data_IF_180256832404
#
_entry.id   IF_180256832404
#
_cell.length_a   1.000
_cell.length_b   1.000
_cell.length_c   1.000
_cell.angle_alpha   90.00
_cell.angle_beta   90.00
_cell.angle_gamma   90.00
#
_symmetry.space_group_name_H-M   'P 1'
#
loop_
_entity.id
_entity.type
_entity.pdbx_description
1 polymer ?
#
# COMPACT_ATOMS: atom_id res chain seq x y z
N UNK A 1 1.99 17.46 -6.00
CA UNK A 1 2.96 18.12 -5.50
C UNK A 1 3.88 17.76 -3.97
N UNK A 2 4.96 17.64 -4.20
CA UNK A 2 6.11 17.02 -2.55
C UNK A 2 6.30 18.11 -2.07
N UNK A 3 7.01 18.55 -1.22
CA UNK A 3 7.30 19.56 -0.36
C UNK A 3 8.66 19.09 0.15
N UNK A 4 9.80 19.57 -0.59
CA UNK A 4 11.46 19.21 -0.08
C UNK A 4 11.87 20.46 0.76
N UNK A 5 12.23 19.87 2.14
CA UNK A 5 13.27 21.00 2.87
C UNK A 5 14.47 21.56 2.25
N UNK A 6 14.91 20.91 1.04
CA UNK A 6 16.02 21.26 0.44
C UNK A 6 16.82 19.68 0.34
N UNK A 7 18.23 19.99 -0.04
CA UNK A 7 19.09 18.75 -0.19
C UNK A 7 20.31 19.75 0.56
N UNK A 8 21.61 18.68 0.71
CA UNK A 8 22.43 18.67 1.42
C UNK A 8 23.34 19.92 0.58
N UNK A 9 24.69 21.00 0.95
CA UNK A 9 24.75 21.94 0.31
C UNK A 9 25.83 20.82 -0.79
N UNK A 10 25.90 21.57 -1.95
CA UNK A 10 27.29 20.53 -3.17
C UNK A 10 28.05 22.04 -3.55
N UNK A 11 29.04 21.49 -3.87
CA UNK A 11 30.32 22.24 -4.75
C UNK A 11 30.00 21.63 -6.16
N UNK A 12 29.84 23.00 -7.03
CA UNK A 12 29.44 22.34 -8.68
C UNK A 12 30.86 23.47 -9.07
N UNK A 13 31.46 22.96 -10.02
CA UNK A 13 32.35 23.97 -10.35
C UNK A 13 33.56 24.68 -9.40
N UNK A 14 33.34 24.48 -8.65
CA UNK A 14 34.37 24.90 -7.28
C UNK A 14 33.78 26.31 -6.94
N UNK A 15 32.37 26.33 -6.69
CA UNK A 15 31.80 27.13 -6.29
C UNK A 15 30.11 26.57 -5.67
N UNK A 16 29.94 27.14 -3.89
CA UNK A 16 29.48 26.62 -3.14
C UNK A 16 27.70 26.80 -4.03
N UNK A 17 27.07 25.43 -4.19
CA UNK A 17 25.52 25.83 -4.53
C UNK A 17 24.44 25.72 -3.44
N UNK A 18 24.53 27.02 -3.31
CA UNK A 18 23.09 27.55 -1.97
C UNK A 18 21.64 27.48 -2.48
N UNK A 19 21.69 26.98 -3.77
CA UNK A 19 20.09 27.02 -4.65
C UNK A 19 20.04 25.27 -4.23
N UNK A 20 20.63 24.39 -4.18
CA UNK A 20 19.95 22.97 -3.43
C UNK A 20 19.17 22.87 -2.37
N UNK A 21 19.82 23.68 -1.44
CA UNK A 21 19.46 24.08 0.39
C UNK A 21 18.31 24.04 0.16
N UNK A 22 17.57 25.26 -0.53
CA UNK A 22 16.37 25.76 -0.42
C UNK A 22 15.18 24.93 -0.26
N UNK A 23 14.01 25.14 0.27
CA UNK A 23 12.89 24.42 0.17
C UNK A 23 12.06 24.86 -0.93
N UNK A 24 11.51 23.42 -1.60
CA UNK A 24 10.80 23.69 -2.89
C UNK A 24 9.85 22.62 -2.75
N UNK A 25 9.12 23.03 -4.16
CA UNK A 25 7.68 22.17 -4.19
C UNK A 25 7.71 21.43 -6.06
N UNK A 26 7.81 20.55 -5.29
CA UNK A 26 8.10 19.70 -6.68
C UNK A 26 6.99 18.46 -7.09
N UNK A 27 6.59 19.05 -8.25
CA UNK A 27 5.99 18.26 -9.08
C UNK A 27 6.28 16.96 -10.19
N UNK A 28 6.29 15.77 -10.21
CA UNK A 28 7.13 14.90 -10.89
C UNK A 28 6.57 14.79 -11.94
N UNK A 29 5.05 14.34 -12.20
CA UNK A 29 3.91 14.76 -13.43
C UNK A 29 4.27 15.99 -14.59
N UNK A 30 4.45 16.82 -13.85
CA UNK A 30 4.99 18.09 -14.49
C UNK A 30 6.39 18.17 -14.71
N UNK A 31 7.29 17.74 -14.84
CA UNK A 31 8.79 18.22 -14.25
C UNK A 31 9.45 18.82 -13.99
N UNK A 32 8.37 19.78 -12.95
CA UNK A 32 8.85 21.53 -12.06
C UNK A 32 8.61 21.83 -11.06
N UNK A 33 9.39 22.61 -10.60
CA UNK A 33 9.48 22.35 -9.21
C UNK A 33 9.43 24.19 -8.93
N UNK A 34 8.75 24.66 -7.92
CA UNK A 34 8.37 25.56 -7.58
C UNK A 34 9.43 26.49 -5.96
N UNK A 35 9.71 27.37 -6.39
CA UNK A 35 10.52 27.82 -4.94
C UNK A 35 9.85 29.11 -4.78
N UNK A 36 10.25 29.88 -3.31
CA UNK A 36 9.85 30.67 -2.70
C UNK A 36 10.92 31.95 -2.66
N UNK A 37 10.61 32.94 -3.43
CA UNK A 37 10.96 34.15 -3.60
C UNK A 37 11.65 34.97 -2.10
N UNK A 38 12.35 35.43 -1.70
CA UNK A 38 13.09 36.47 -0.44
C UNK A 38 11.94 35.73 0.60
N UNK A 39 11.63 34.83 1.05
CA UNK A 39 10.82 34.39 2.34
C UNK A 39 8.92 35.27 1.87
N UNK A 40 8.91 35.62 1.09
CA UNK A 40 7.92 36.79 0.30
C UNK A 40 6.60 35.85 0.05
N UNK A 41 6.71 35.03 0.38
CA UNK A 41 5.53 33.91 -0.26
C UNK A 41 4.84 33.66 -1.63
N UNK A 42 6.15 34.85 -2.45
CA UNK A 42 5.88 34.58 -4.17
C UNK A 42 6.60 33.38 -4.50
N UNK A 43 6.41 32.46 -4.85
CA UNK A 43 6.70 31.14 -5.80
C UNK A 43 7.38 31.64 -7.29
N UNK A 44 8.44 31.22 -7.80
CA UNK A 44 8.73 30.81 -9.15
C UNK A 44 9.23 29.46 -9.42
N UNK A 45 8.66 29.30 -10.55
CA UNK A 45 8.65 28.28 -11.75
C UNK A 45 10.24 27.16 -12.05
N UNK A 46 10.70 26.07 -12.25
CA UNK A 46 11.43 26.37 -12.43
C UNK A 46 11.13 24.67 -13.34
N UNK A 47 12.11 24.14 -14.00
CA UNK A 47 12.28 22.61 -14.65
C UNK A 47 13.10 21.86 -14.23
N UNK A 48 12.72 20.55 -13.52
CA UNK A 48 13.18 19.81 -12.76
C UNK A 48 14.68 18.86 -13.54
N UNK A 49 16.03 19.20 -12.82
CA UNK A 49 16.97 18.51 -13.90
C UNK A 49 16.60 16.67 -14.41
N UNK A 50 16.96 16.22 -15.27
CA UNK A 50 16.66 15.06 -15.81
C UNK A 50 16.96 14.11 -14.68
N UNK A 51 17.72 14.02 -14.33
CA UNK A 51 18.26 13.00 -12.92
C UNK A 51 17.51 13.30 -11.91
N UNK A 52 16.61 14.53 -11.10
CA UNK A 52 15.73 14.68 -10.41
C UNK A 52 14.35 14.57 -10.71
N UNK A 53 13.59 14.09 -12.21
CA UNK A 53 12.32 13.95 -12.19
C UNK A 53 12.11 12.40 -11.99
N UNK A 54 12.86 11.54 -11.91
CA UNK A 54 12.52 10.45 -10.70
C UNK A 54 11.99 10.89 -9.50
N UNK A 55 10.61 10.07 -9.14
CA UNK A 55 10.30 10.08 -7.76
C UNK A 55 11.06 9.36 -6.53
N UNK A 56 11.24 9.91 -5.93
CA UNK A 56 12.18 9.02 -4.54
C UNK A 56 10.99 8.28 -4.30
N UNK A 57 11.63 6.66 -4.03
CA UNK A 57 10.28 5.75 -3.63
C UNK A 57 9.52 6.22 -2.65
N UNK A 58 8.33 5.84 -2.61
CA UNK A 58 7.55 5.65 -1.52
C UNK A 58 8.31 5.39 -0.13
N UNK A 59 8.22 6.11 0.82
CA UNK A 59 8.44 5.64 2.61
C UNK A 59 7.60 4.02 2.66
N UNK A 60 8.52 3.12 3.23
CA UNK A 60 8.06 1.73 3.30
C UNK A 60 7.15 1.62 4.46
N UNK A 61 5.78 1.27 4.01
CA UNK A 61 4.41 1.15 4.70
C UNK A 61 4.84 0.88 5.80
N UNK A 62 4.54 1.35 7.36
CA UNK A 62 4.47 0.78 8.92
C UNK A 62 4.74 -0.58 8.88
N UNK A 63 5.12 -1.23 9.45
CA UNK A 63 5.04 -3.38 9.59
C UNK A 63 3.86 -3.06 10.36
N UNK A 64 2.69 -3.29 10.10
CA UNK A 64 1.78 -3.67 10.82
C UNK A 64 2.65 -5.01 11.80
N UNK A 65 1.75 -5.27 13.16
CA UNK A 65 2.20 -6.40 13.83
C UNK A 65 1.28 -7.51 13.21
N UNK A 66 1.78 -8.44 12.52
CA UNK A 66 0.87 -9.28 12.51
C UNK A 66 0.65 -10.70 13.66
N UNK A 67 -0.13 -10.45 14.19
CA UNK A 67 -1.06 -11.76 14.93
C UNK A 67 -0.36 -13.39 14.37
N UNK A 68 -0.08 -13.91 15.36
CA UNK A 68 0.11 -15.34 15.46
C UNK A 68 -1.08 -15.94 14.57
N UNK A 69 -1.27 -17.19 13.39
CA UNK A 69 -2.38 -17.62 13.19
C UNK A 69 -3.19 -18.86 14.38
N UNK A 70 -1.97 -19.95 15.37
CA UNK A 70 -2.65 -20.13 16.18
C UNK A 70 -3.24 -19.74 17.44
N UNK A 71 -3.55 -18.49 17.64
CA UNK A 71 -4.23 -17.68 18.23
C UNK A 71 -5.49 -17.00 18.24
N UNK A 72 -5.65 -17.12 16.70
CA UNK A 72 -6.85 -16.75 15.89
C UNK A 72 -8.53 -17.84 15.95
N UNK A 73 -9.23 -17.56 16.76
CA UNK A 73 -10.64 -17.99 16.99
C UNK A 73 -11.28 -17.78 15.94
N UNK A 74 -11.88 -18.91 15.81
CA UNK A 74 -13.50 -18.40 14.91
C UNK A 74 -13.84 -17.40 15.01
N UNK A 75 -14.54 -16.44 13.70
CA UNK A 75 -14.93 -15.26 13.89
C UNK A 75 -15.85 -15.26 12.85
N UNK A 76 -16.77 -13.84 13.19
CA UNK A 76 -17.46 -13.30 12.50
C UNK A 76 -16.90 -12.22 11.48
N UNK A 77 -16.33 -12.13 9.76
CA UNK A 77 -16.55 -11.28 8.89
C UNK A 77 -17.54 -10.79 8.31
N UNK A 78 -17.31 -9.35 8.42
CA UNK A 78 -18.41 -8.94 7.92
C UNK A 78 -17.90 -8.00 6.36
N UNK A 79 -18.53 -8.04 5.64
CA UNK A 79 -18.16 -7.18 4.32
C UNK A 79 -19.08 -5.60 4.74
N UNK A 80 -17.73 -4.79 4.23
CA UNK A 80 -18.50 -3.37 4.41
C UNK A 80 -19.46 -2.81 2.69
N UNK A 81 -19.94 -1.93 2.52
CA UNK A 81 -20.46 -1.64 1.13
C UNK A 81 -19.52 -1.81 0.38
N UNK A 82 -18.65 -1.89 0.23
CA UNK A 82 -17.34 -2.26 -0.77
C UNK A 82 -16.66 -3.64 -0.89
N UNK A 83 -17.54 -4.49 -0.33
CA UNK A 83 -17.55 -5.92 -0.53
C UNK A 83 -16.31 -6.14 0.20
N UNK A 84 -15.32 -5.41 1.01
CA UNK A 84 -13.76 -5.42 1.53
C UNK A 84 -14.24 -6.45 3.24
N UNK A 85 -13.59 -6.82 4.17
CA UNK A 85 -13.34 -6.35 5.76
C UNK A 85 -12.30 -5.87 5.86
N UNK A 86 -11.73 -5.84 7.47
CA UNK A 86 -10.44 -5.99 7.85
C UNK A 86 -9.82 -7.66 8.10
N UNK A 87 -8.85 -7.83 7.97
CA UNK A 87 -7.83 -8.73 8.54
C UNK A 87 -7.34 -8.55 9.90
N UNK A 88 -7.65 -9.76 10.56
CA UNK A 88 -8.27 -10.14 11.77
C UNK A 88 -6.61 -9.99 12.23
N UNK A 89 -5.42 -10.73 11.12
CA UNK A 89 -4.30 -10.55 11.57
C UNK A 89 -3.24 -9.30 11.65
N UNK A 90 -3.31 -8.83 10.51
CA UNK A 90 -3.05 -7.58 10.10
C UNK A 90 -3.83 -5.96 9.76
N UNK A 91 -5.22 -6.14 10.22
CA UNK A 91 -5.84 -5.24 10.19
C UNK A 91 -5.91 -4.26 8.22
N UNK A 92 -4.95 -5.02 7.32
CA UNK A 92 -5.57 -4.70 6.02
C UNK A 92 -6.80 -4.88 5.50
N UNK A 93 -7.52 -4.46 4.78
CA UNK A 93 -8.71 -4.89 3.78
C UNK A 93 -8.11 -6.19 3.29
N UNK A 94 -9.44 -6.95 3.14
CA UNK A 94 -9.03 -8.34 2.99
C UNK A 94 -10.35 -8.51 1.17
N UNK A 95 -10.08 -9.29 0.64
CA UNK A 95 -11.49 -9.86 -0.25
C UNK A 95 -12.22 -10.18 -0.10
N UNK A 96 -13.50 -10.18 -0.45
CA UNK A 96 -14.06 -11.39 -0.43
C UNK A 96 -14.07 -12.46 -1.76
N UNK A 97 -13.91 -13.71 -1.66
CA UNK A 97 -14.01 -14.78 -2.82
C UNK A 97 -14.99 -15.44 -2.62
N UNK A 98 -16.30 -15.19 -3.92
CA UNK A 98 -17.60 -15.97 -3.85
C UNK A 98 -17.28 -17.58 -3.86
N UNK A 99 -18.26 -18.31 -3.17
CA UNK A 99 -18.22 -19.90 -3.49
C UNK A 99 -18.37 -19.96 -4.57
N UNK A 100 -17.62 -20.74 -5.65
CA UNK A 100 -17.51 -21.33 -6.60
C UNK A 100 -18.36 -23.08 -6.61
N UNK A 101 -18.22 -23.19 -8.46
CA UNK A 101 -18.50 -24.73 -8.57
C UNK A 101 -17.17 -25.56 -8.25
N UNK A 102 -18.22 -26.86 -7.58
CA UNK A 102 -16.93 -27.96 -7.63
C UNK A 102 -16.42 -27.94 -9.18
N UNK A 103 -14.98 -28.37 -9.09
CA UNK A 103 -13.90 -28.53 -10.14
C UNK A 103 -13.43 -30.15 -9.90
N UNK A 104 -13.12 -30.53 -11.33
CA UNK A 104 -12.65 -31.42 -11.54
C UNK A 104 -10.80 -31.41 -11.49
N UNK A 105 -9.81 -31.50 -10.65
CA UNK A 105 -8.43 -31.57 -10.75
C UNK A 105 -7.92 -32.82 -10.50
N UNK A 106 -6.77 -32.65 -11.54
CA UNK A 106 -6.01 -34.30 -11.78
C UNK A 106 -7.13 -35.54 -11.77
N UNK A 107 -8.15 -35.51 -11.85
CA UNK A 107 -9.70 -36.65 -12.33
C UNK A 107 -9.76 -36.64 -10.50
N UNK A 108 -9.91 -36.11 -9.95
CA UNK A 108 -10.50 -35.60 -8.62
C UNK A 108 -11.24 -34.54 -8.73
N UNK A 109 -12.42 -34.49 -7.72
CA UNK A 109 -13.74 -33.38 -7.09
C UNK A 109 -12.51 -32.43 -6.32
N UNK A 110 -12.18 -31.24 -7.04
CA UNK A 110 -11.74 -30.08 -5.92
C UNK A 110 -13.24 -29.25 -5.29
N UNK A 111 -13.01 -29.37 -3.73
CA UNK A 111 -14.22 -28.31 -3.49
C UNK A 111 -13.68 -27.33 -2.97
N UNK A 112 -12.21 -27.25 -2.43
CA UNK A 112 -11.25 -25.70 -1.73
C UNK A 112 -12.38 -24.75 -2.24
N UNK A 113 -12.62 -24.32 -3.48
CA UNK A 113 -13.52 -22.93 -3.86
C UNK A 113 -15.17 -22.96 -3.38
N UNK A 114 -15.69 -23.80 -2.98
CA UNK A 114 -17.71 -24.21 -2.72
C UNK A 114 -17.81 -23.34 -1.68
N UNK A 115 -17.01 -22.88 -0.62
CA UNK A 115 -17.56 -22.12 0.13
C UNK A 115 -16.86 -20.84 0.15
N UNK A 116 -17.54 -19.74 0.63
CA UNK A 116 -17.37 -18.51 1.12
C UNK A 116 -15.89 -18.42 1.49
N UNK A 117 -15.29 -16.99 1.34
CA UNK A 117 -13.55 -17.12 1.79
C UNK A 117 -13.48 -15.82 1.72
N UNK A 118 -11.97 -15.18 2.57
CA UNK A 118 -11.66 -13.70 2.46
C UNK A 118 -10.38 -14.59 2.47
N UNK A 119 -9.80 -13.77 1.38
CA UNK A 119 -8.36 -13.22 1.27
C UNK A 119 -7.93 -12.19 1.59
N UNK A 120 -6.55 -11.70 2.32
CA UNK A 120 -5.83 -10.81 2.58
C UNK A 120 -4.92 -10.55 1.68
N UNK A 121 -4.05 -9.80 0.61
CA UNK A 121 -2.97 -9.35 -0.04
C UNK A 121 -2.26 -9.36 0.82
N UNK A 122 -1.96 -8.91 2.11
CA UNK A 122 -1.04 -8.11 2.84
C UNK A 122 -0.20 -9.10 3.49
N UNK A 123 -0.93 -9.96 3.59
CA UNK A 123 -0.76 -11.03 5.12
C UNK A 123 -0.59 -12.63 4.22
N UNK A 124 -1.24 -12.40 3.17
CA UNK A 124 -1.76 -14.06 2.12
C UNK A 124 -2.37 -15.10 3.42
N UNK A 125 -3.32 -14.20 4.11
CA UNK A 125 -4.06 -15.16 5.11
C UNK A 125 -5.47 -14.94 4.31
N UNK A 126 -5.89 -16.58 4.56
CA UNK A 126 -6.92 -16.85 3.83
C UNK A 126 -8.01 -17.42 5.29
N UNK A 127 -9.38 -17.39 5.32
CA UNK A 127 -10.33 -17.44 5.69
C UNK A 127 -11.32 -18.09 5.25
N UNK A 128 -11.45 -19.22 5.84
CA UNK A 128 -12.56 -20.32 5.35
C UNK A 128 -13.85 -19.73 5.98
N UNK A 129 -15.13 -20.09 5.21
CA UNK A 129 -16.43 -20.09 6.25
C UNK A 129 -16.31 -21.61 6.66
N UNK A 130 -16.97 -22.10 8.29
CA UNK A 130 -16.97 -22.90 8.59
C UNK A 130 -18.41 -23.66 8.43
N UNK A 131 -18.56 -24.65 7.76
CA UNK A 131 -20.05 -25.25 6.93
C UNK A 131 -21.01 -23.64 6.64
N UNK A 132 -22.37 -24.19 7.50
CA UNK A 132 -23.51 -23.48 7.06
C UNK A 132 -23.61 -22.15 8.02
N UNK A 133 -22.43 -22.27 9.09
CA UNK A 133 -22.21 -20.89 10.33
C UNK A 133 -22.04 -19.42 9.34
N UNK A 134 -22.08 -18.49 10.43
CA UNK A 134 -21.38 -16.84 9.57
C UNK A 134 -19.80 -17.05 10.29
N UNK A 135 -19.61 -18.27 10.37
CA UNK A 135 -17.92 -17.72 11.21
C UNK A 135 -17.01 -18.25 10.37
N UNK A 136 -15.82 -17.65 10.25
CA UNK A 136 -14.84 -18.02 9.56
C UNK A 136 -13.47 -18.41 10.49
N UNK A 137 -12.75 -19.34 9.89
CA UNK A 137 -11.92 -19.88 10.23
C UNK A 137 -10.66 -19.44 9.54
N UNK A 138 -9.40 -19.57 10.19
CA UNK A 138 -8.24 -19.19 8.97
C UNK A 138 -7.55 -20.78 8.10
N UNK A 139 -7.04 -20.58 7.40
CA UNK A 139 -6.39 -22.29 6.45
C UNK A 139 -5.89 -22.22 6.15
N UNK A 140 -4.75 -22.77 6.53
CA UNK A 140 -3.50 -22.82 5.23
C UNK A 140 -3.86 -22.98 4.06
N UNK A 141 -2.94 -22.42 2.96
CA UNK A 141 -3.44 -22.45 1.65
C UNK A 141 -3.38 -23.92 1.27
#
# INVERSE_FOLDING_TARGET
MVHSEGGAVRVINGKVDYENVKPRYICYDCGIFYRELLRSGLYERFELPEDEKTPPPPPPKPKRRIKSTGELAPMQLKRNANGYCECPRCGAAMRFLEPGAVKIVDGRADMSDTVARFKCDECDSLYRRIATTNYFQWSEK
#
